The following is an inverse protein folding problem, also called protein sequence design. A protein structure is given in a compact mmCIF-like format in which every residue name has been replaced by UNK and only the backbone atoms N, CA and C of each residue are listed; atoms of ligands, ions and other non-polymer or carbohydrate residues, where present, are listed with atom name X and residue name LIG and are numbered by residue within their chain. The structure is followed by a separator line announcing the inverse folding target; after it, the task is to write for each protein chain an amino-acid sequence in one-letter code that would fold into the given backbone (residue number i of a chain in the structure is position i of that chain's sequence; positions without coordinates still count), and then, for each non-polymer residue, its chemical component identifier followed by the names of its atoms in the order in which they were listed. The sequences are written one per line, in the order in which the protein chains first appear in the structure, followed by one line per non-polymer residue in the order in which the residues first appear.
data_IF_491185463343
#
_entry.id   IF_491185463343
#
_cell.length_a   1.000
_cell.length_b   1.000
_cell.length_c   1.000
_cell.angle_alpha   90.00
_cell.angle_beta   90.00
_cell.angle_gamma   90.00
#
_symmetry.space_group_name_H-M   'P 1'
#
loop_
_entity.id
_entity.type
_entity.pdbx_description
1 polymer ?
#
# COMPACT_ATOMS: atom_id res chain seq x y z
N UNK A 1 -10.59 13.74 4.13
CA UNK A 1 -10.70 12.80 5.03
C UNK A 1 -12.32 13.02 5.44
N UNK A 2 -13.27 13.66 6.56
CA UNK A 2 -14.47 14.43 6.84
C UNK A 2 -15.67 14.91 6.05
N UNK A 3 -15.36 14.65 4.25
CA UNK A 3 -16.13 14.76 3.46
C UNK A 3 -16.95 13.84 3.28
N UNK A 4 -16.69 12.77 3.82
CA UNK A 4 -17.45 11.34 3.85
C UNK A 4 -17.25 10.44 4.92
N UNK A 5 -17.00 9.23 4.82
CA UNK A 5 -17.16 8.12 5.51
C UNK A 5 -15.54 7.89 5.84
N UNK A 6 -15.75 7.14 7.57
CA UNK A 6 -14.10 6.68 8.15
C UNK A 6 -14.73 5.47 8.05
N UNK A 7 -14.37 4.78 7.13
CA UNK A 7 -14.18 3.44 8.02
C UNK A 7 -13.83 2.63 8.71
N UNK A 8 -14.78 2.16 9.84
CA UNK A 8 -14.75 1.65 10.65
C UNK A 8 -15.02 0.14 10.52
N UNK A 9 -14.00 -0.97 10.91
CA UNK A 9 -14.04 -2.41 10.91
C UNK A 9 -14.31 -2.81 11.94
N UNK A 10 -15.21 -2.72 12.65
CA UNK A 10 -15.47 -3.23 13.92
C UNK A 10 -14.96 -4.69 14.66
N UNK A 11 -15.48 -5.59 13.51
CA UNK A 11 -15.40 -7.08 13.78
C UNK A 11 -14.04 -7.52 12.70
N UNK A 12 -12.67 -6.56 12.72
CA UNK A 12 -11.66 -7.10 12.11
C UNK A 12 -10.90 -6.98 13.34
N UNK A 13 -10.40 -8.64 13.27
CA UNK A 13 -9.39 -8.48 14.67
C UNK A 13 -7.67 -8.80 14.48
N UNK A 14 -7.45 -7.69 15.43
CA UNK A 14 -5.54 -7.74 14.86
C UNK A 14 -5.54 -6.43 14.55
N UNK A 15 -4.05 -5.61 13.87
CA UNK A 15 -3.30 -5.10 13.83
C UNK A 15 -3.69 -4.55 12.23
N UNK A 16 -3.96 -3.62 11.90
CA UNK A 16 -3.90 -3.42 10.12
C UNK A 16 -3.31 -2.54 10.13
N UNK A 17 -2.54 -2.85 8.94
CA UNK A 17 -1.29 -2.15 8.22
C UNK A 17 -1.65 -1.95 6.92
N UNK A 18 -1.62 -0.61 6.10
CA UNK A 18 -1.64 -0.68 4.51
C UNK A 18 -0.22 -0.18 4.10
N UNK A 19 0.15 -0.28 2.98
CA UNK A 19 0.98 -0.37 1.76
C UNK A 19 0.69 0.47 0.65
N UNK A 20 1.18 2.09 1.01
CA UNK A 20 0.60 2.53 -0.72
C UNK A 20 2.09 2.90 -1.64
N UNK A 21 1.92 2.84 -2.55
CA UNK A 21 2.66 3.36 -3.67
C UNK A 21 1.67 4.44 -4.21
N UNK A 22 2.90 5.66 -4.69
CA UNK A 22 2.71 6.26 -5.41
C UNK A 22 2.52 6.02 -6.63
N UNK A 23 2.63 5.17 -7.13
CA UNK A 23 2.21 4.89 -8.28
C UNK A 23 3.46 4.45 -9.31
N UNK A 24 3.70 3.71 -10.53
CA UNK A 24 4.83 3.48 -11.14
C UNK A 24 4.20 2.72 -12.21
N UNK A 25 5.20 2.39 -13.13
CA UNK A 25 5.28 1.88 -14.86
C UNK A 25 6.04 0.03 -14.28
N UNK A 26 4.50 -0.44 -14.32
CA UNK A 26 4.88 -2.16 -13.56
C UNK A 26 4.99 -2.63 -12.31
N UNK A 27 4.70 -1.35 -11.68
CA UNK A 27 4.42 -1.53 -10.08
C UNK A 27 3.69 -2.28 -9.10
N UNK A 28 3.94 -3.72 -9.05
CA UNK A 28 3.01 -5.01 -8.76
C UNK A 28 3.59 -5.08 -7.31
N UNK A 29 4.17 -4.57 -6.34
CA UNK A 29 4.96 -4.60 -5.19
C UNK A 29 3.60 -4.75 -3.65
N UNK A 30 2.65 -4.30 -4.44
CA UNK A 30 1.09 -4.43 -3.37
C UNK A 30 0.75 -6.19 -3.37
N UNK A 31 1.14 -6.46 -5.00
CA UNK A 31 0.39 -8.00 -4.88
C UNK A 31 1.39 -8.79 -4.36
N UNK A 32 2.91 -8.79 -4.10
CA UNK A 32 3.30 -9.54 -3.28
C UNK A 32 3.72 -8.93 -1.95
N UNK A 33 3.74 -8.13 -1.46
CA UNK A 33 4.35 -7.67 -0.16
C UNK A 33 2.74 -8.31 0.70
N UNK A 34 1.59 -7.78 0.12
CA UNK A 34 0.48 -7.84 1.17
C UNK A 34 0.36 -9.42 1.26
N UNK A 35 0.51 -10.56 0.80
CA UNK A 35 0.39 -11.59 1.10
C UNK A 35 1.17 -12.29 2.27
N UNK A 36 2.76 -11.84 1.77
CA UNK A 36 4.01 -11.69 2.56
C UNK A 36 3.62 -11.57 4.53
N UNK A 37 2.75 -10.41 4.28
CA UNK A 37 2.56 -9.24 5.41
C UNK A 37 1.39 -9.85 6.08
N UNK A 38 0.67 -10.78 4.99
CA UNK A 38 -0.70 -11.47 6.05
C UNK A 38 -0.07 -12.91 6.55
N UNK A 39 0.74 -13.14 6.00
CA UNK A 39 1.41 -14.46 6.11
C UNK A 39 2.25 -14.28 8.15
N UNK A 40 2.60 -13.04 8.14
CA UNK A 40 2.69 -13.08 9.04
C UNK A 40 2.13 -12.40 10.68
N UNK A 41 1.02 -12.49 10.53
CA UNK A 41 -0.42 -12.46 11.19
C UNK A 41 -0.55 -10.86 11.04
N UNK A 42 -0.55 -10.25 10.35
CA UNK A 42 -1.31 -9.04 9.66
C UNK A 42 -2.44 -9.09 9.17
N UNK A 43 -3.05 -7.82 9.38
CA UNK A 43 -4.53 -7.67 8.88
C UNK A 43 -4.35 -6.65 7.80
N UNK A 44 -4.35 -7.15 6.11
CA UNK A 44 -4.56 -6.04 5.21
C UNK A 44 -5.97 -5.86 5.19
N UNK A 45 -6.43 -4.76 5.10
CA UNK A 45 -8.26 -4.71 4.96
C UNK A 45 -7.74 -2.75 4.11
N UNK A 46 -7.21 -3.40 2.38
CA UNK A 46 -6.48 -2.43 1.85
C UNK A 46 -7.63 -1.95 0.96
N UNK A 47 -7.82 -0.60 0.76
CA UNK A 47 -8.65 0.19 -0.18
C UNK A 47 -7.30 0.94 -1.44
N UNK A 48 -7.91 0.53 -2.72
CA UNK A 48 -7.09 0.30 -3.59
C UNK A 48 -7.83 1.22 -4.73
N UNK A 49 -6.81 1.89 -5.30
CA UNK A 49 -7.41 2.68 -6.85
C UNK A 49 -6.92 1.93 -8.15
N UNK A 50 -7.97 2.73 -9.19
CA UNK A 50 -7.66 2.52 -10.52
C UNK A 50 -6.34 3.17 -11.11
N UNK A 51 -5.79 2.65 -11.98
CA UNK A 51 -4.73 2.94 -12.35
C UNK A 51 -4.81 5.12 -12.81
N UNK A 52 -3.72 5.60 -12.97
CA UNK A 52 -4.24 7.18 -13.35
C UNK A 52 -2.56 7.44 -14.67
N UNK A 53 -3.48 7.85 -15.28
CA UNK A 53 -2.15 8.20 -16.92
C UNK A 53 -1.58 6.61 -17.07
N UNK A 54 -0.26 6.88 -16.85
CA UNK A 54 1.23 5.88 -17.62
C UNK A 54 1.21 4.75 -16.30
N UNK A 55 0.70 4.69 -15.50
CA UNK A 55 0.18 3.97 -14.11
C UNK A 55 -0.37 2.56 -13.53
N UNK A 56 -0.28 1.67 -13.91
CA UNK A 56 -1.23 0.45 -13.47
C UNK A 56 -1.95 0.43 -11.82
N UNK A 57 -2.94 0.47 -11.82
CA UNK A 57 -4.00 0.09 -10.53
C UNK A 57 -3.99 -0.98 -10.41
N UNK A 58 -3.81 -1.21 -8.94
CA UNK A 58 -4.04 -2.60 -8.57
C UNK A 58 -5.28 -3.49 -8.69
N UNK A 59 -6.49 -2.52 -8.41
CA UNK A 59 -7.76 -2.86 -8.88
C UNK A 59 -7.71 -3.59 -9.82
N UNK A 60 -7.58 -2.72 -11.44
CA UNK A 60 -7.59 -3.10 -12.49
C UNK A 60 -6.54 -4.18 -12.58
N UNK A 61 -5.25 -4.47 -12.10
CA UNK A 61 -4.40 -5.53 -12.07
C UNK A 61 -5.54 -6.72 -11.48
N UNK A 62 -6.17 -6.74 -10.60
CA UNK A 62 -7.16 -7.94 -9.63
C UNK A 62 -8.01 -7.92 -10.85
N UNK A 63 -8.99 -6.93 -11.43
CA UNK A 63 -10.22 -7.52 -12.53
C UNK A 63 -9.77 -7.91 -13.39
N UNK A 64 -8.53 -8.10 -14.18
CA UNK A 64 -7.94 -8.51 -14.82
C UNK A 64 -8.21 -10.06 -15.08
N UNK A 65 -8.36 -10.94 -13.82
CA UNK A 65 -9.10 -12.01 -13.69
C UNK A 65 -10.69 -12.70 -13.57
N UNK A 66 -10.44 -13.48 -14.70
CA UNK A 66 -12.03 -13.50 -14.59
C UNK A 66 -12.72 -13.95 -13.27
N UNK A 67 -13.63 -13.00 -12.84
CA UNK A 67 -14.10 -13.91 -11.41
C UNK A 67 -14.07 -13.42 -10.18
N UNK A 68 -12.89 -12.87 -10.28
CA UNK A 68 -12.19 -12.00 -8.83
C UNK A 68 -13.17 -10.84 -9.07
N UNK A 69 -13.57 -10.17 -7.77
CA UNK A 69 -14.39 -9.30 -7.21
C UNK A 69 -13.39 -8.72 -6.39
N UNK A 70 -13.65 -7.12 -6.74
CA UNK A 70 -12.87 -6.01 -5.95
C UNK A 70 -14.36 -4.93 -5.44
N UNK A 71 -15.36 -5.51 -5.61
CA UNK A 71 -16.18 -4.56 -4.58
C UNK A 71 -17.33 -5.86 -3.67
N UNK A 72 -17.20 -5.38 -2.55
CA UNK A 72 -18.15 -6.44 -1.22
C UNK A 72 -18.60 -5.48 -0.22
N UNK A 73 -19.67 -6.11 0.05
CA UNK A 73 -20.34 -5.55 1.37
C UNK A 73 -19.05 -5.20 2.29
N UNK A 74 -19.26 -4.45 3.51
CA UNK A 74 -18.31 -4.47 4.31
C UNK A 74 -18.64 -5.99 5.58
N UNK A 75 -18.98 -6.69 5.62
CA UNK A 75 -19.56 -7.58 5.92
C UNK A 75 -18.53 -8.38 5.67
N UNK A 76 -18.50 -8.81 4.09
CA UNK A 76 -18.05 -9.59 3.42
C UNK A 76 -16.51 -9.61 3.39
N UNK A 77 -16.26 -7.70 3.25
CA UNK A 77 -14.84 -7.29 3.13
C UNK A 77 -14.19 -7.86 4.98
N UNK A 78 -14.84 -7.96 5.73
CA UNK A 78 -14.36 -7.74 6.81
C UNK A 78 -14.55 -9.55 7.74
N UNK A 79 -14.68 -10.27 6.94
CA UNK A 79 -14.99 -11.64 6.96
C UNK A 79 -13.85 -12.12 6.20
N UNK A 80 -13.76 -12.02 4.85
CA UNK A 80 -12.38 -11.99 4.12
C UNK A 80 -10.97 -11.88 4.98
N UNK A 81 -11.06 -10.73 5.41
CA UNK A 81 -9.97 -10.03 6.13
C UNK A 81 -9.65 -10.53 7.27
N UNK A 82 -10.40 -11.23 8.25
CA UNK A 82 -10.42 -12.24 9.26
C UNK A 82 -10.17 -13.69 8.89
N UNK A 83 -10.25 -14.65 7.86
CA UNK A 83 -9.97 -15.39 7.33
C UNK A 83 -9.08 -15.56 6.58
N UNK A 84 -8.61 -14.70 5.76
CA UNK A 84 -7.28 -14.53 4.99
C UNK A 84 -6.21 -13.88 5.24
N UNK A 85 -6.21 -12.90 6.30
CA UNK A 85 -5.52 -11.56 6.71
C UNK A 85 -5.45 -10.71 5.79
N UNK A 86 -6.08 -10.87 4.27
CA UNK A 86 -6.10 -9.65 3.68
C UNK A 86 -7.31 -9.54 2.53
N UNK A 87 -7.49 -8.48 2.36
CA UNK A 87 -8.53 -8.29 1.37
C UNK A 87 -8.09 -6.76 0.49
N UNK A 88 -8.49 -6.94 -0.86
CA UNK A 88 -8.11 -5.83 -1.66
C UNK A 88 -9.40 -5.22 -2.11
N UNK A 89 -10.05 -3.62 -2.52
CA UNK A 89 -11.23 -3.68 -2.95
C UNK A 89 -11.05 -2.65 -3.33
N UNK A 90 -12.20 -1.94 -4.30
CA UNK A 90 -11.72 -0.70 -5.10
C UNK A 90 -12.50 0.54 -4.29
N UNK A 91 -11.71 1.41 -4.24
CA UNK A 91 -12.53 2.53 -3.29
C UNK A 91 -14.49 2.68 -3.83
N UNK A 92 -14.37 3.24 -2.74
CA UNK A 92 -16.16 3.25 -2.64
C UNK A 92 -16.10 4.80 -2.89
N UNK A 93 -17.29 5.59 -3.74
CA UNK A 93 -17.87 7.00 -3.84
C UNK A 93 -18.03 7.17 -3.01
N UNK A 94 -18.19 6.77 -1.50
CA UNK A 94 -18.36 7.56 -0.29
C UNK A 94 -16.90 7.80 0.11
N UNK A 95 -16.10 6.96 0.23
CA UNK A 95 -14.78 7.42 0.43
C UNK A 95 -14.07 8.43 -0.06
N UNK A 96 -14.11 9.72 1.12
CA UNK A 96 -13.62 10.74 0.74
C UNK A 96 -14.00 11.33 -0.49
N UNK A 97 -15.18 11.87 -0.75
CA UNK A 97 -16.18 12.50 -1.88
C UNK A 97 -15.57 13.53 -2.09
N UNK A 98 -14.94 14.44 -1.67
CA UNK A 98 -14.16 16.02 -2.26
C UNK A 98 -12.83 15.54 -2.68
N UNK A 99 -12.14 14.40 -2.10
CA UNK A 99 -11.03 14.22 -2.96
C UNK A 99 -11.21 13.50 -4.55
N UNK A 100 -12.13 12.92 -4.57
CA UNK A 100 -12.80 12.16 -5.80
C UNK A 100 -13.23 13.61 -7.07
N UNK A 101 -13.51 14.94 -6.14
CA UNK A 101 -13.50 15.87 -7.18
C UNK A 101 -12.37 16.82 -7.46
N UNK A 102 -11.61 16.71 -6.41
CA UNK A 102 -10.63 17.91 -6.33
C UNK A 102 -9.21 16.71 -7.52
N UNK A 103 -9.63 15.31 -7.51
CA UNK A 103 -8.62 14.50 -8.43
C UNK A 103 -9.30 14.85 -9.78
N UNK A 104 -10.48 14.84 -10.25
CA UNK A 104 -10.67 15.32 -11.28
C UNK A 104 -10.47 16.42 -11.77
N UNK A 105 -10.35 17.40 -10.78
CA UNK A 105 -9.85 18.81 -11.18
C UNK A 105 -8.51 19.07 -11.45
N UNK A 106 -7.65 18.13 -11.06
CA UNK A 106 -6.30 18.20 -10.93
C UNK A 106 -5.57 17.84 -12.35
N UNK A 107 -6.74 16.58 -13.12
CA UNK A 107 -6.47 16.18 -14.07
C UNK A 107 -6.74 16.86 -15.17
N UNK A 108 -7.14 18.04 -14.84
CA UNK A 108 -7.84 18.87 -16.49
C UNK A 108 -7.33 20.03 -15.90
N UNK A 109 -6.05 20.25 -14.84
CA UNK A 109 -5.64 21.94 -14.73
C UNK A 109 -4.35 22.01 -14.55
N UNK A 110 -3.71 20.81 -15.32
CA UNK A 110 -2.34 20.97 -14.96
C UNK A 110 -1.76 20.83 -13.39
N UNK A 111 -2.33 20.59 -12.60
CA UNK A 111 -1.82 20.25 -11.40
C UNK A 111 -1.78 18.74 -10.51
N UNK A 112 -1.30 18.03 -11.96
CA UNK A 112 -1.13 16.54 -11.42
C UNK A 112 0.24 16.74 -10.61
N UNK A 113 1.31 17.09 -10.98
CA UNK A 113 2.63 17.24 -10.55
C UNK A 113 2.65 17.76 -8.75
N UNK A 114 1.62 18.56 -8.50
CA UNK A 114 1.65 19.20 -7.19
C UNK A 114 1.57 18.57 -5.70
N UNK A 115 2.55 18.77 -5.41
CA UNK A 115 2.99 17.75 -3.84
C UNK A 115 2.21 17.87 -2.88
N UNK A 116 1.53 18.97 -2.76
CA UNK A 116 0.44 19.16 -1.96
C UNK A 116 -1.08 18.77 -2.12
N UNK A 117 -1.43 18.58 -3.42
CA UNK A 117 -2.33 17.51 -3.90
C UNK A 117 -2.03 16.12 -3.74
N UNK A 118 -1.27 15.91 -4.31
CA UNK A 118 -0.68 13.90 -4.08
C UNK A 118 -0.93 13.91 -2.99
N UNK A 119 -0.23 14.74 -1.74
CA UNK A 119 -0.11 14.24 -0.31
C UNK A 119 -1.68 14.09 0.46
N UNK A 120 -2.29 15.75 -0.26
CA UNK A 120 -3.69 15.52 0.24
C UNK A 120 -4.69 14.18 -0.20
N UNK A 121 -4.46 14.19 -1.23
CA UNK A 121 -5.45 12.86 -2.23
C UNK A 121 -4.95 11.31 -1.11
N UNK A 122 -3.71 11.36 -1.20
CA UNK A 122 -3.33 9.77 -0.36
C UNK A 122 -3.52 9.86 0.90
N UNK A 123 -3.37 11.11 1.45
CA UNK A 123 -3.58 10.68 2.90
C UNK A 123 -4.58 10.82 3.13
N UNK A 124 -5.50 11.89 2.63
CA UNK A 124 -7.40 11.87 2.97
C UNK A 124 -7.45 10.43 2.76
N UNK A 125 -7.64 9.43 1.33
CA UNK A 125 -8.16 8.11 1.91
C UNK A 125 -7.76 7.22 2.80
N UNK A 126 -6.07 7.16 2.62
CA UNK A 126 -5.17 6.64 4.19
C UNK A 126 -6.08 6.72 5.26
N UNK A 127 -6.09 7.61 5.73
CA UNK A 127 -7.21 8.52 7.12
C UNK A 127 -8.37 7.71 7.19
N UNK A 128 -9.35 7.79 5.79
CA UNK A 128 -10.99 7.51 6.60
C UNK A 128 -10.27 5.99 5.76
N UNK A 129 -9.74 5.25 5.41
CA UNK A 129 -9.78 3.83 5.56
C UNK A 129 -9.10 3.41 7.30
N UNK A 130 -8.59 4.33 7.55
CA UNK A 130 -8.49 4.25 9.36
C UNK A 130 -7.51 3.21 9.55
N UNK A 131 -6.50 2.82 8.99
CA UNK A 131 -5.59 1.37 9.16
C UNK A 131 -4.77 2.22 10.27
N UNK A 132 -4.05 1.21 11.16
CA UNK A 132 -3.12 1.85 12.64
C UNK A 132 -2.04 1.66 12.20
N UNK A 133 -1.44 1.66 10.73
CA UNK A 133 0.09 1.67 10.30
C UNK A 133 0.19 1.85 8.96
N UNK A 134 0.77 2.80 8.38
CA UNK A 134 0.65 2.82 7.09
C UNK A 134 2.13 3.33 6.18
N UNK A 135 2.81 2.12 5.46
CA UNK A 135 3.73 2.26 5.07
C UNK A 135 3.43 3.19 3.28
N UNK A 136 3.91 3.73 3.00
CA UNK A 136 4.18 4.94 1.89
C UNK A 136 5.58 4.72 1.18
N UNK A 137 5.25 3.76 0.13
CA UNK A 137 6.29 3.89 -1.17
C UNK A 137 5.86 4.72 -2.29
N UNK A 138 7.14 5.47 -2.19
CA UNK A 138 7.26 7.14 -2.66
C UNK A 138 8.20 6.53 -3.77
N UNK A 139 7.52 6.56 -5.06
CA UNK A 139 8.18 5.89 -6.57
C UNK A 139 8.71 7.13 -6.82
N UNK A 140 10.35 7.28 -7.09
CA UNK A 140 11.15 8.42 -7.42
C UNK A 140 11.80 7.60 -9.12
N UNK A 141 11.78 8.82 -10.10
CA UNK A 141 11.91 8.16 -11.62
C UNK A 141 11.31 8.98 -12.34
N UNK A 142 11.80 8.40 -13.85
CA UNK A 142 10.96 8.55 -15.11
C UNK A 142 9.85 7.48 -15.38
N UNK A 143 9.07 6.48 -14.59
CA UNK A 143 8.31 6.00 -14.38
C UNK A 143 7.93 6.36 -13.37
N UNK A 144 8.12 6.97 -12.74
CA UNK A 144 6.92 7.71 -11.94
C UNK A 144 6.21 9.47 -11.93
N UNK A 145 5.84 10.03 -10.68
CA UNK A 145 5.36 10.89 -10.89
C UNK A 145 6.47 11.96 -10.54
N UNK A 146 6.83 11.43 -9.46
CA UNK A 146 8.01 12.38 -8.87
C UNK A 146 9.41 12.01 -9.73
N UNK A 147 10.11 13.25 -10.41
CA UNK A 147 10.93 12.58 -10.98
C UNK A 147 12.26 12.71 -10.83
N UNK A 148 12.69 13.67 -9.49
CA UNK A 148 13.95 13.61 -8.55
C UNK A 148 13.76 13.49 -7.20
N UNK A 149 14.73 12.67 -6.33
CA UNK A 149 14.53 12.31 -5.59
C UNK A 149 14.54 13.31 -4.27
N UNK A 150 14.62 14.58 -4.65
CA UNK A 150 14.49 15.89 -3.50
C UNK A 150 13.13 15.98 -3.58
N UNK A 151 12.30 15.97 -4.48
CA UNK A 151 10.78 16.23 -4.64
C UNK A 151 9.88 14.61 -4.01
N UNK A 152 10.73 13.43 -4.18
CA UNK A 152 9.93 12.41 -3.55
C UNK A 152 10.41 12.40 -2.10
N UNK A 153 11.53 12.60 -1.34
CA UNK A 153 11.72 13.21 -0.10
C UNK A 153 10.86 14.38 0.54
N UNK A 154 10.28 15.02 -0.52
CA UNK A 154 9.75 16.40 0.00
C UNK A 154 7.87 15.69 0.16
N UNK A 155 7.86 15.61 -1.09
CA UNK A 155 6.36 14.50 -0.73
C UNK A 155 6.47 13.78 0.45
N UNK A 156 7.38 12.49 0.69
CA UNK A 156 7.46 11.72 1.63
C UNK A 156 7.06 12.44 3.47
N UNK A 157 8.04 13.42 3.09
CA UNK A 157 7.73 13.94 4.83
C UNK A 157 6.73 14.95 4.55
N UNK A 158 6.17 15.46 3.78
CA UNK A 158 4.54 16.01 3.92
C UNK A 158 3.55 14.94 4.53
N UNK A 159 3.70 13.79 3.28
CA UNK A 159 2.41 12.64 3.68
C UNK A 159 3.02 12.11 5.53
N UNK A 160 4.03 12.00 5.77
CA UNK A 160 4.80 11.66 7.11
C UNK A 160 3.76 12.42 8.17
N UNK A 161 4.36 13.77 7.48
CA UNK A 161 4.03 14.65 9.03
C UNK A 161 2.11 14.31 9.02
N UNK A 162 1.61 14.27 7.91
CA UNK A 162 0.49 14.68 7.66
C UNK A 162 -0.21 13.32 8.50
N UNK A 163 0.21 12.09 8.57
CA UNK A 163 -0.21 10.84 8.78
C UNK A 163 0.28 10.83 10.73
N UNK A 164 1.13 11.54 11.36
CA UNK A 164 1.70 11.77 12.33
C UNK A 164 0.88 12.27 13.43
N UNK A 165 0.48 13.84 12.41
CA UNK A 165 -0.64 14.72 13.13
C UNK A 165 -2.03 14.26 13.11
N UNK A 166 -1.89 13.11 12.55
CA UNK A 166 -3.98 12.37 12.47
C UNK A 166 -3.51 11.22 13.61
N UNK A 167 -2.10 11.22 14.21
CA UNK A 167 -2.19 10.04 15.08
C UNK A 167 -2.03 8.46 14.82
N UNK A 168 -1.38 8.66 13.35
CA UNK A 168 -0.99 7.34 13.05
C UNK A 168 0.55 6.81 12.87
N UNK A 169 0.35 5.69 12.77
CA UNK A 169 2.11 5.55 12.83
C UNK A 169 2.23 5.13 11.14
N UNK A 170 3.17 5.92 10.58
CA UNK A 170 3.45 6.44 9.27
C UNK A 170 4.73 6.26 9.41
N UNK A 171 5.06 5.14 8.27
CA UNK A 171 7.04 5.55 7.22
C UNK A 171 7.15 5.61 6.12
N UNK A 172 7.44 6.62 5.39
CA UNK A 172 7.96 6.13 4.14
C UNK A 172 8.95 5.94 3.43
N UNK A 173 8.70 5.09 2.70
CA UNK A 173 10.70 4.56 0.99
C UNK A 173 10.16 5.40 0.41
N UNK A 174 11.46 5.56 -0.04
CA UNK A 174 12.17 6.12 -1.48
C UNK A 174 12.36 5.19 -2.23
N UNK A 175 12.00 4.61 -3.45
CA UNK A 175 12.34 3.77 -4.40
C UNK A 175 12.45 3.98 -5.92
N UNK A 176 12.91 3.46 -6.28
CA UNK A 176 13.92 3.77 -7.84
C UNK A 176 12.56 3.36 -8.52
N UNK A 177 12.00 4.29 -9.64
CA UNK A 177 11.42 3.49 -10.61
C UNK A 177 11.41 4.25 -12.11
N UNK A 178 13.07 4.26 -12.46
CA UNK A 178 13.63 4.44 -13.88
C UNK A 178 13.56 3.38 -14.08
N UNK A 179 13.21 2.10 -13.49
CA UNK A 179 13.06 0.85 -14.10
C UNK A 179 12.11 0.17 -13.91
N UNK A 180 10.94 -0.25 -14.27
CA UNK A 180 9.98 -1.35 -13.77
C UNK A 180 10.34 -2.08 -13.12
N UNK A 181 9.30 -2.76 -12.16
CA UNK A 181 9.85 -4.05 -11.44
C UNK A 181 9.34 -5.17 -12.06
N UNK A 182 10.70 -6.35 -12.40
CA UNK A 182 10.37 -7.32 -12.72
C UNK A 182 10.09 -7.33 -14.52
N UNK A 183 10.24 -8.36 -15.19
CA UNK A 183 9.77 -8.35 -16.54
C UNK A 183 8.60 -8.13 -17.32
N UNK A 184 7.31 -8.55 -16.37
CA UNK A 184 6.01 -8.19 -16.98
C UNK A 184 5.58 -6.84 -17.30
N UNK A 185 4.53 -5.97 -17.84
CA UNK A 185 4.07 -4.68 -17.65
C UNK A 185 3.01 -4.66 -18.27
N UNK A 186 1.98 -5.26 -17.50
CA UNK A 186 0.59 -4.72 -18.24
C UNK A 186 -0.32 -5.83 -16.64
N UNK A 187 -1.67 -5.35 -16.91
CA UNK A 187 -2.58 -6.13 -15.78
C UNK A 187 -2.44 -7.19 -15.56
N UNK A 188 -3.08 -8.27 -15.93
CA UNK A 188 -2.76 -9.75 -16.20
C UNK A 188 -1.66 -10.59 -15.93
N UNK A 189 -0.21 -10.13 -16.92
CA UNK A 189 0.67 -10.63 -16.36
C UNK A 189 1.33 -10.23 -15.40
N UNK A 190 1.11 -8.78 -14.94
CA UNK A 190 1.97 -8.31 -13.92
C UNK A 190 1.19 -9.57 -12.46
N UNK A 191 0.26 -9.60 -12.65
CA UNK A 191 -0.75 -10.62 -11.64
C UNK A 191 0.09 -12.26 -11.77
N UNK A 192 0.44 -12.59 -12.70
CA UNK A 192 1.01 -13.91 -13.23
C UNK A 192 2.46 -13.72 -12.92
N UNK A 193 3.39 -12.67 -12.83
CA UNK A 193 4.40 -12.24 -12.12
C UNK A 193 4.88 -12.71 -10.99
N UNK A 194 3.57 -11.82 -10.62
CA UNK A 194 3.40 -11.61 -8.95
C UNK A 194 3.35 -13.17 -8.42
N UNK A 195 2.39 -13.72 -8.52
CA UNK A 195 1.81 -15.21 -8.27
C UNK A 195 3.61 -16.01 -8.49
N UNK A 196 4.20 -16.09 -9.32
CA UNK A 196 5.28 -16.81 -9.79
C UNK A 196 6.40 -16.41 -8.92
N UNK A 197 6.76 -14.64 -8.43
CA UNK A 197 7.31 -14.57 -7.10
C UNK A 197 7.43 -15.11 -5.90
N UNK A 198 5.84 -15.15 -5.60
CA UNK A 198 5.12 -15.72 -4.26
C UNK A 198 5.70 -17.18 -4.26
N UNK A 199 6.11 -17.71 -5.47
CA UNK A 199 6.01 -19.19 -5.51
C UNK A 199 7.88 -19.24 -5.26
N UNK A 200 8.88 -18.09 -5.53
CA UNK A 200 10.12 -18.32 -5.74
C UNK A 200 10.95 -18.34 -7.10
N UNK A 201 9.56 -18.41 -7.86
CA UNK A 201 10.04 -18.28 -9.15
C UNK A 201 10.02 -17.07 -10.22
N UNK A 202 9.77 -16.40 -9.93
CA UNK A 202 9.63 -14.83 -10.55
C UNK A 202 11.27 -14.41 -10.35
N UNK A 203 11.37 -13.47 -10.51
CA UNK A 203 12.42 -12.27 -10.97
C UNK A 203 13.03 -11.53 -9.50
N UNK A 204 14.38 -11.36 -9.77
CA UNK A 204 14.72 -11.25 -8.36
C UNK A 204 14.49 -10.05 -7.77
N UNK A 205 14.41 -9.21 -8.59
CA UNK A 205 13.95 -7.75 -8.10
C UNK A 205 12.81 -7.73 -7.25
N UNK A 206 11.95 -8.88 -7.39
CA UNK A 206 10.40 -8.85 -6.48
C UNK A 206 10.52 -9.54 -5.25
N UNK A 207 11.43 -10.58 -5.18
CA UNK A 207 11.72 -11.94 -4.28
C UNK A 207 12.20 -10.76 -3.06
N UNK A 208 11.84 -11.53 -1.81
CA UNK A 208 12.30 -11.28 -0.43
C UNK A 208 13.53 -12.62 -0.59
N UNK A 209 14.87 -11.54 -0.95
CA UNK A 209 16.24 -12.46 -1.02
C UNK A 209 16.64 -13.18 0.10
N UNK A 210 16.51 -14.09 -0.63
CA UNK A 210 17.43 -15.28 0.85
C UNK A 210 17.32 -16.49 -0.53
N UNK A 211 18.53 -16.89 -1.35
CA UNK A 211 18.68 -17.90 -1.76
C UNK A 211 19.60 -17.99 -2.80
N UNK A 212 20.92 -18.19 -3.03
CA UNK A 212 21.81 -18.21 -4.10
C UNK A 212 21.23 -19.46 -5.72
N UNK A 213 21.04 -18.89 -6.01
CA UNK A 213 20.80 -19.64 -7.47
C UNK A 213 21.79 -19.47 -8.20
N UNK A 214 22.32 -20.02 -9.46
CA UNK A 214 23.62 -20.18 -9.83
C UNK A 214 23.14 -19.62 -11.37
N UNK A 215 23.87 -18.84 -11.92
CA UNK A 215 23.47 -17.70 -12.96
C UNK A 215 23.38 -18.87 -14.37
N UNK A 216 22.07 -18.68 -14.75
CA UNK A 216 21.86 -19.16 -16.40
C UNK A 216 21.85 -17.79 -17.52
N UNK A 217 22.54 -18.23 -18.31
CA UNK A 217 22.77 -16.92 -18.69
C UNK A 217 21.71 -15.87 -19.31
N UNK A 218 21.25 -14.70 -19.01
CA UNK A 218 21.06 -13.78 -20.53
C UNK A 218 21.72 -12.21 -19.43
N UNK A 219 22.43 -12.07 -19.71
CA UNK A 219 23.14 -10.39 -19.69
C UNK A 219 22.35 -9.07 -19.91
N UNK A 220 21.17 -8.83 -18.76
CA UNK A 220 20.73 -7.35 -18.83
C UNK A 220 21.26 -7.13 -18.17
N UNK A 221 22.19 -5.80 -18.38
CA UNK A 221 22.41 -4.84 -17.16
C UNK A 221 21.63 -4.65 -15.93
N UNK A 222 22.48 -5.40 -14.73
CA UNK A 222 21.93 -5.35 -13.54
C UNK A 222 22.21 -4.14 -12.94
N UNK A 223 21.09 -3.01 -12.55
CA UNK A 223 21.55 -2.10 -11.24
C UNK A 223 21.07 -3.06 -10.56
N UNK A 224 22.36 -3.39 -9.71
CA UNK A 224 22.41 -3.81 -8.04
C UNK A 224 22.04 -3.04 -7.39
N UNK A 225 20.89 -3.14 -6.41
CA UNK A 225 20.18 -2.72 -5.48
C UNK A 225 19.48 -3.72 -4.78
N UNK A 226 19.22 -3.83 -3.29
CA UNK A 226 18.59 -4.64 -2.59
C UNK A 226 17.01 -3.99 -2.16
N UNK A 227 16.12 -3.46 -3.16
CA UNK A 227 15.28 -2.59 -3.43
C UNK A 227 14.22 -3.32 -2.39
N UNK A 228 13.98 -4.21 -3.02
CA UNK A 228 12.20 -4.99 -2.33
C UNK A 228 12.59 -5.47 -1.12
N UNK A 229 13.75 -6.77 -0.75
CA UNK A 229 14.17 -6.58 0.31
C UNK A 229 14.35 -5.77 1.24
N UNK A 230 14.46 -4.47 1.25
CA UNK A 230 14.13 -3.27 2.35
C UNK A 230 13.12 -3.09 2.27
N UNK A 231 12.08 -2.85 1.87
CA UNK A 231 10.67 -2.51 1.86
C UNK A 231 10.02 -3.25 2.77
N UNK A 232 10.55 -5.01 2.56
CA UNK A 232 9.70 -5.91 3.09
C UNK A 232 10.17 -5.77 4.61
N UNK A 233 11.54 -5.33 4.88
CA UNK A 233 12.65 -5.48 6.25
C UNK A 233 11.95 -4.43 6.92
N UNK A 234 11.65 -2.98 6.15
CA UNK A 234 11.18 -1.79 6.75
C UNK A 234 9.94 -2.12 7.38
N UNK A 235 8.84 -2.74 6.37
CA UNK A 235 7.40 -2.92 6.78
C UNK A 235 7.24 -3.99 7.80
N UNK A 236 8.20 -5.34 7.92
CA UNK A 236 8.52 -5.31 9.13
C UNK A 236 8.62 -5.04 10.35
N UNK A 237 10.04 -3.78 10.33
CA UNK A 237 10.30 -3.32 11.13
C UNK A 237 9.29 -2.25 11.75
N UNK A 238 8.09 -1.94 10.77
CA UNK A 238 7.18 -1.01 11.27
C UNK A 238 5.80 -1.63 12.43
N UNK A 239 6.20 -3.67 11.36
CA UNK A 239 4.84 -3.97 11.96
C UNK A 239 5.25 -4.23 13.35
N UNK A 240 6.78 -4.61 13.82
CA UNK A 240 6.78 -5.18 15.02
C UNK A 240 6.99 -3.96 16.39
N UNK A 241 7.40 -2.86 16.04
CA UNK A 241 7.20 -1.32 16.65
C UNK A 241 5.73 -1.35 16.99
N UNK A 242 4.61 -1.49 15.64
CA UNK A 242 3.62 -1.85 16.49
C UNK A 242 2.80 -2.51 17.54
N UNK A 243 3.66 -4.23 17.24
CA UNK A 243 3.28 -5.22 18.21
C UNK A 243 3.72 -4.75 19.30
N UNK A 244 5.05 -4.50 19.73
CA UNK A 244 5.51 -3.92 21.32
C UNK A 244 4.71 -2.95 21.46
N UNK A 245 4.07 -1.92 20.75
CA UNK A 245 3.29 -1.38 21.21
C UNK A 245 1.66 -1.82 21.42
N UNK A 246 1.17 -2.72 21.31
CA UNK A 246 0.04 -3.28 21.48
C UNK A 246 0.41 -4.07 23.11
N UNK A 247 1.41 -4.22 23.06
CA UNK A 247 1.76 -5.68 24.07
C UNK A 247 1.74 -4.60 25.48
N UNK A 248 3.07 -3.25 25.30
CA UNK A 248 2.88 -2.54 26.41
C UNK A 248 1.55 -1.68 26.95
N UNK A 249 0.57 -1.76 26.38
CA UNK A 249 -0.93 -0.86 25.94
C UNK A 249 -1.76 -1.43 26.40
N UNK A 250 -1.97 -2.81 25.94
CA UNK A 250 -2.42 -3.75 26.97
C UNK A 250 -2.33 -4.04 28.23
N UNK A 251 -1.91 -3.47 28.45
CA UNK A 251 -2.06 -3.81 30.93
C UNK A 251 -2.68 -2.71 31.30
N UNK A 252 -3.45 -1.67 30.41
CA UNK A 252 -5.13 -0.70 31.08
C UNK A 252 -6.01 -1.42 31.08
N UNK A 253 -6.84 -2.28 31.91
CA UNK A 253 -8.17 -2.64 31.70
C UNK A 253 -8.76 -1.26 32.06
N UNK A 254 -9.81 -1.02 31.35
CA UNK A 254 -11.08 0.40 31.48
C UNK A 254 -11.64 -0.10 32.69
N UNK A 255 -10.94 0.95 34.07
CA UNK A 255 -11.64 0.34 35.20
C UNK A 255 -13.24 0.95 35.16
N UNK A 256 -14.10 -0.40 35.06
CA UNK A 256 -15.37 -0.23 35.48
C UNK A 256 -15.62 0.86 36.37
N UNK A 257 -16.30 2.24 36.00
CA UNK A 257 -16.48 2.61 37.01
C UNK A 257 -17.74 2.00 37.23
N UNK A 258 -17.80 1.61 38.89
CA UNK A 258 -19.21 1.43 39.44
C UNK A 258 -20.34 2.79 39.65
N UNK A 259 -21.68 2.17 39.13
CA UNK A 259 -22.56 3.19 39.06
C UNK A 259 -22.88 2.94 40.86
N UNK A 260 -22.55 3.87 41.59
CA UNK A 260 -23.16 3.52 43.50
C UNK A 260 -24.17 4.73 43.18
N UNK A 261 -25.24 4.98 43.68
CA UNK A 261 -26.48 5.90 44.16
C UNK A 261 -27.52 6.33 42.98
#
# INVERSE_FOLDING_TARGET
RDSGDILRFPNIHGLRVDKHSTGGVGDKTSLVIAPIVASLGLKIAKMSGRGLGHTGGTVDKLESFAGLKTDFSTEEFESIVNRTGIAIVGQSAELAPADKKLYALRDVTATVDSIPLIASSIMGKKLAANDDCIVLDVKTGSGSFMKTKEDSIRLAKTMVSIGKGAGKKVRALITDMDVPLGNAIGNSIEVIEAIETLRGEGPEDQGSGGGERPPQGRAVRRGRGPRDGQAVRQLHAVVEDAREAQLVGGGQEPRRRAAQG
#
